data_IF_839089794220
#
_entry.id   IF_839089794220
#
_cell.length_a   1.000
_cell.length_b   1.000
_cell.length_c   1.000
_cell.angle_alpha   90.00
_cell.angle_beta   90.00
_cell.angle_gamma   90.00
#
_symmetry.space_group_name_H-M   'P 1'
#
loop_
_entity.id
_entity.type
_entity.pdbx_description
1 polymer ?
#
# COMPACT_ATOMS: atom_id res chain seq x y z
N UNK A 1 -61.66 38.48 39.38
CA UNK A 1 -60.59 37.95 38.44
C UNK A 1 -59.80 37.72 39.87
N UNK A 2 -59.75 38.26 40.81
CA UNK A 2 -58.49 38.01 42.12
C UNK A 2 -58.62 36.70 42.49
N UNK A 3 -59.69 36.00 42.80
CA UNK A 3 -59.64 34.84 43.36
C UNK A 3 -58.83 33.54 42.55
N UNK A 4 -59.30 34.28 40.93
CA UNK A 4 -58.29 33.36 39.78
C UNK A 4 -56.71 33.45 40.21
N UNK A 5 -56.65 34.43 39.80
CA UNK A 5 -54.89 34.58 40.37
C UNK A 5 -54.32 34.36 41.94
N UNK A 6 -55.12 34.32 42.84
CA UNK A 6 -54.50 33.59 43.84
C UNK A 6 -54.36 31.84 43.72
N UNK A 7 -55.37 31.45 43.28
CA UNK A 7 -55.08 29.77 42.92
C UNK A 7 -54.18 29.61 41.84
N UNK A 8 -53.76 30.18 40.68
CA UNK A 8 -52.40 30.12 40.12
C UNK A 8 -51.52 30.37 40.68
N UNK A 9 -51.24 31.46 41.51
CA UNK A 9 -50.34 31.60 42.68
C UNK A 9 -49.75 30.21 43.63
N UNK A 10 -51.08 30.02 44.21
CA UNK A 10 -50.83 28.45 45.14
C UNK A 10 -50.54 27.91 44.25
N UNK A 11 -51.06 27.59 43.48
CA UNK A 11 -50.42 26.24 42.38
C UNK A 11 -49.16 25.73 42.11
N UNK A 12 -48.86 27.36 41.37
CA UNK A 12 -47.55 27.27 41.25
C UNK A 12 -46.25 27.03 42.36
N UNK A 13 -46.67 28.24 43.07
CA UNK A 13 -46.08 27.85 44.55
C UNK A 13 -45.90 26.43 44.88
N UNK A 14 -47.03 25.17 45.19
CA UNK A 14 -47.03 24.34 45.43
C UNK A 14 -46.11 23.09 44.32
N UNK A 15 -46.15 23.50 42.91
CA UNK A 15 -45.02 23.19 41.44
C UNK A 15 -44.04 23.34 42.04
N UNK A 16 -43.38 25.03 42.74
CA UNK A 16 -41.67 24.80 42.86
C UNK A 16 -41.69 24.44 43.85
N UNK A 17 -42.19 24.24 44.86
CA UNK A 17 -41.73 23.38 46.36
C UNK A 17 -41.63 21.73 46.02
N UNK A 18 -42.26 20.98 45.35
CA UNK A 18 -42.51 19.72 44.63
C UNK A 18 -40.51 19.66 43.52
N UNK A 19 -40.84 20.29 43.10
CA UNK A 19 -39.53 20.23 41.99
C UNK A 19 -38.70 20.56 42.59
N UNK A 20 -38.18 21.36 43.89
CA UNK A 20 -37.49 21.17 44.70
C UNK A 20 -36.29 22.73 43.94
N UNK A 21 -35.28 22.87 45.05
CA UNK A 21 -34.25 23.86 44.25
C UNK A 21 -33.44 23.36 43.13
N UNK A 22 -33.41 22.14 43.24
CA UNK A 22 -32.15 21.63 41.98
C UNK A 22 -32.93 20.91 40.56
N UNK A 23 -34.41 21.24 40.29
CA UNK A 23 -35.63 20.24 39.31
C UNK A 23 -35.37 21.15 37.80
N UNK A 24 -34.54 21.65 37.76
CA UNK A 24 -34.12 22.25 36.63
C UNK A 24 -32.33 21.79 36.45
N UNK A 25 -31.60 21.10 37.29
CA UNK A 25 -30.45 20.53 36.54
C UNK A 25 -30.59 19.01 36.15
N UNK A 26 -30.15 19.10 34.30
CA UNK A 26 -29.77 18.50 33.56
C UNK A 26 -28.72 17.58 33.99
N UNK A 27 -28.44 16.47 34.12
CA UNK A 27 -27.50 15.50 34.66
C UNK A 27 -26.94 14.62 33.33
N UNK A 28 -25.62 14.45 33.08
CA UNK A 28 -25.55 13.89 31.77
C UNK A 28 -25.71 12.06 32.28
N UNK A 29 -26.75 11.70 31.60
CA UNK A 29 -26.75 9.86 31.91
C UNK A 29 -25.98 9.46 31.16
N UNK A 30 -25.65 7.97 32.43
CA UNK A 30 -24.61 7.33 31.93
C UNK A 30 -24.81 5.85 32.20
N UNK A 31 -25.51 5.60 31.07
CA UNK A 31 -25.89 4.10 30.89
C UNK A 31 -25.14 2.69 31.51
N UNK A 32 -23.75 2.74 31.72
CA UNK A 32 -22.91 1.82 32.29
C UNK A 32 -21.74 2.60 33.24
N UNK A 33 -22.26 1.72 34.12
CA UNK A 33 -21.04 1.90 35.35
C UNK A 33 -19.92 1.82 35.33
N UNK A 34 -18.99 1.01 34.09
CA UNK A 34 -17.93 1.18 33.65
C UNK A 34 -17.40 2.73 32.75
N UNK A 35 -16.28 3.33 33.48
CA UNK A 35 -15.84 4.44 32.69
C UNK A 35 -15.19 4.52 31.62
N UNK A 36 -15.32 4.74 30.23
CA UNK A 36 -14.33 4.24 29.04
C UNK A 36 -13.76 5.95 28.99
N UNK A 37 -12.65 6.08 28.48
CA UNK A 37 -11.82 6.84 27.60
C UNK A 37 -12.94 7.77 26.63
N UNK A 38 -12.97 8.82 26.62
CA UNK A 38 -13.82 9.38 25.47
C UNK A 38 -12.68 9.14 24.13
N UNK A 39 -13.28 9.06 22.94
CA UNK A 39 -12.27 9.68 21.75
C UNK A 39 -11.78 11.03 21.96
N UNK A 40 -10.90 11.19 22.10
CA UNK A 40 -9.97 12.45 21.73
C UNK A 40 -9.42 12.69 20.30
N UNK A 41 -9.18 13.99 19.85
CA UNK A 41 -8.51 14.28 19.17
C UNK A 41 -6.63 13.74 18.35
N UNK A 42 -6.49 12.90 17.41
CA UNK A 42 -5.58 12.69 17.67
C UNK A 42 -4.75 13.36 16.28
N UNK A 43 -3.63 14.50 16.68
CA UNK A 43 -2.95 15.10 15.62
C UNK A 43 -2.16 14.38 14.81
N UNK A 44 -1.72 14.15 13.88
CA UNK A 44 -0.79 14.00 13.05
C UNK A 44 0.56 13.83 13.53
N UNK A 45 1.55 13.12 13.00
CA UNK A 45 2.72 13.54 13.19
C UNK A 45 3.34 14.68 12.65
N UNK A 46 3.69 16.08 13.17
CA UNK A 46 4.45 17.08 12.16
C UNK A 46 6.00 17.69 12.83
N UNK A 47 6.84 16.71 12.75
CA UNK A 47 8.37 17.05 12.81
C UNK A 47 8.47 18.49 12.28
N UNK A 48 9.48 18.88 13.46
CA UNK A 48 9.97 20.24 12.86
C UNK A 48 11.43 20.45 12.40
N UNK A 49 11.86 18.84 12.52
CA UNK A 49 13.10 18.44 11.46
C UNK A 49 13.41 17.35 11.16
N UNK A 50 13.75 17.59 9.95
CA UNK A 50 13.89 15.96 9.47
C UNK A 50 15.07 15.08 9.85
N UNK A 51 14.44 13.64 10.44
CA UNK A 51 15.26 13.01 11.22
C UNK A 51 16.75 12.35 10.03
N UNK A 52 16.75 12.26 9.42
CA UNK A 52 17.87 12.49 8.06
C UNK A 52 17.88 12.93 7.25
N UNK A 53 19.19 13.76 7.21
CA UNK A 53 19.86 14.81 6.06
C UNK A 53 19.09 14.46 4.68
N UNK A 54 19.91 13.42 4.08
CA UNK A 54 19.62 12.71 3.10
C UNK A 54 18.34 11.33 2.52
N UNK A 55 17.61 11.32 2.09
CA UNK A 55 16.57 10.10 2.20
C UNK A 55 17.86 8.87 1.06
N UNK A 56 16.92 7.83 1.36
CA UNK A 56 17.97 6.54 1.16
C UNK A 56 17.34 6.35 -0.10
N UNK A 57 18.18 6.43 -1.09
CA UNK A 57 18.13 5.94 -2.71
C UNK A 57 17.63 4.47 -2.81
N UNK A 58 16.96 4.51 -4.36
CA UNK A 58 16.36 3.45 -4.25
C UNK A 58 18.03 2.06 -4.77
N UNK A 59 18.10 1.38 -3.54
CA UNK A 59 19.41 0.36 -4.21
C UNK A 59 19.39 -1.09 -5.13
N UNK A 60 17.96 -1.17 -5.62
CA UNK A 60 17.83 -1.85 -6.66
C UNK A 60 16.79 -1.04 -7.82
N UNK A 61 17.68 -0.48 -8.81
CA UNK A 61 17.96 -0.22 -10.11
C UNK A 61 17.45 -1.41 -11.26
N UNK A 62 17.43 -0.90 -12.50
CA UNK A 62 16.43 -2.01 -13.45
C UNK A 62 18.05 -2.69 -13.86
N UNK A 63 19.19 -2.08 -14.16
CA UNK A 63 20.65 -2.93 -14.11
C UNK A 63 20.72 -3.99 -13.25
N UNK A 64 20.63 -4.16 -11.94
CA UNK A 64 20.68 -4.78 -10.59
C UNK A 64 19.65 -5.59 -10.50
N UNK A 65 18.37 -5.78 -11.45
CA UNK A 65 17.62 -6.36 -11.40
C UNK A 65 17.82 -7.31 -11.97
N UNK A 66 17.84 -6.94 -13.44
CA UNK A 66 18.49 -7.79 -14.80
C UNK A 66 20.24 -8.24 -14.48
N UNK A 67 20.53 -9.24 -14.30
CA UNK A 67 22.31 -9.02 -13.92
C UNK A 67 23.26 -9.95 -14.82
N UNK A 68 22.61 -11.02 -15.87
CA UNK A 68 22.76 -11.25 -17.37
C UNK A 68 22.07 -12.08 -17.89
N UNK A 69 22.19 -12.23 -19.03
CA UNK A 69 21.35 -13.34 -20.21
C UNK A 69 21.79 -14.89 -19.60
N UNK A 70 21.08 -15.74 -20.32
CA UNK A 70 21.06 -17.12 -20.11
C UNK A 70 21.60 -17.71 -21.32
N UNK A 71 22.47 -18.27 -21.62
CA UNK A 71 23.28 -18.58 -22.86
C UNK A 71 22.99 -20.24 -23.24
N UNK A 72 22.83 -20.73 -22.12
CA UNK A 72 22.12 -22.51 -22.33
C UNK A 72 22.16 -22.96 -23.03
N UNK A 73 22.20 -24.04 -24.17
CA UNK A 73 21.00 -24.14 -25.30
C UNK A 73 19.53 -24.47 -25.32
N UNK A 74 19.05 -25.17 -23.87
CA UNK A 74 17.99 -24.71 -23.50
C UNK A 74 17.20 -23.98 -23.50
N UNK A 75 17.58 -22.54 -23.25
CA UNK A 75 17.80 -21.48 -22.97
C UNK A 75 17.42 -20.81 -24.07
N UNK A 76 17.96 -20.48 -25.30
CA UNK A 76 18.63 -20.29 -26.56
C UNK A 76 17.33 -21.35 -27.24
N UNK A 77 16.69 -22.56 -26.99
CA UNK A 77 15.51 -22.92 -27.79
C UNK A 77 14.43 -22.04 -27.47
N UNK A 78 14.18 -21.52 -26.11
CA UNK A 78 13.13 -20.56 -25.31
C UNK A 78 13.08 -19.29 -26.18
N UNK A 79 14.24 -18.95 -26.55
CA UNK A 79 14.31 -17.61 -27.42
C UNK A 79 13.64 -17.78 -28.90
N UNK A 80 14.44 -19.07 -29.42
CA UNK A 80 13.90 -19.45 -31.00
C UNK A 80 12.79 -19.79 -30.95
N UNK A 81 11.93 -20.38 -30.41
CA UNK A 81 10.91 -21.45 -30.57
C UNK A 81 9.66 -20.47 -29.36
N UNK A 82 10.13 -19.91 -28.39
CA UNK A 82 9.06 -19.46 -27.63
C UNK A 82 8.41 -18.03 -27.66
N UNK A 83 9.39 -16.90 -27.94
CA UNK A 83 9.52 -15.70 -27.68
C UNK A 83 9.40 -15.27 -26.45
N UNK A 84 10.70 -16.11 -25.85
CA UNK A 84 11.37 -16.04 -24.49
C UNK A 84 12.62 -15.58 -24.48
N UNK A 85 12.49 -13.94 -23.18
CA UNK A 85 14.21 -14.04 -23.19
C UNK A 85 14.31 -15.02 -21.48
N UNK A 86 15.27 -15.32 -21.43
CA UNK A 86 15.59 -16.12 -20.18
C UNK A 86 17.14 -15.40 -19.21
N UNK A 87 16.99 -14.93 -18.07
CA UNK A 87 17.40 -13.85 -17.39
C UNK A 87 17.82 -14.82 -16.33
N UNK A 88 18.91 -14.58 -15.78
CA UNK A 88 19.81 -14.44 -14.48
C UNK A 88 19.10 -12.92 -13.88
N UNK A 89 18.43 -12.94 -12.24
CA UNK A 89 18.20 -11.84 -11.86
C UNK A 89 18.69 -11.71 -10.32
N UNK A 90 18.50 -10.89 -9.97
CA UNK A 90 18.61 -10.65 -8.28
C UNK A 90 17.35 -11.51 -7.62
N UNK A 91 18.06 -11.64 -6.47
CA UNK A 91 17.42 -12.67 -5.58
C UNK A 91 16.19 -11.96 -4.60
N UNK A 92 16.35 -10.80 -5.13
CA UNK A 92 15.20 -9.35 -4.60
C UNK A 92 14.36 -9.26 -5.16
N UNK A 93 14.44 -9.45 -6.43
CA UNK A 93 13.57 -8.71 -6.95
C UNK A 93 12.32 -9.68 -7.58
N UNK A 94 11.28 -9.09 -7.82
CA UNK A 94 9.90 -9.61 -7.95
C UNK A 94 9.63 -9.24 -9.66
N UNK A 95 7.98 -9.92 -9.67
CA UNK A 95 8.08 -10.18 -10.60
C UNK A 95 7.64 -8.92 -11.73
N UNK A 96 7.29 -8.05 -10.73
CA UNK A 96 6.64 -6.76 -11.39
C UNK A 96 8.17 -5.93 -11.74
N UNK A 97 8.71 -6.04 -11.11
CA UNK A 97 10.12 -5.03 -11.15
C UNK A 97 11.28 -6.10 -12.43
N UNK A 98 10.96 -6.71 -12.61
CA UNK A 98 11.87 -8.23 -13.58
C UNK A 98 10.78 -7.50 -14.52
N UNK A 99 9.70 -7.39 -15.15
CA UNK A 99 8.70 -7.09 -16.16
C UNK A 99 8.83 -5.31 -16.54
N UNK A 100 9.38 -4.47 -15.39
CA UNK A 100 9.46 -2.94 -15.44
C UNK A 100 10.76 -3.06 -16.12
N UNK A 101 12.05 -3.61 -14.99
CA UNK A 101 13.31 -3.58 -15.77
C UNK A 101 13.41 -4.08 -17.33
N UNK A 102 13.31 -5.00 -18.01
CA UNK A 102 13.27 -5.43 -19.06
C UNK A 102 12.88 -4.64 -20.15
N UNK A 103 11.31 -3.80 -19.52
CA UNK A 103 10.63 -2.55 -20.29
C UNK A 103 11.81 -1.59 -20.41
N UNK A 104 12.14 -0.93 -19.19
CA UNK A 104 12.93 0.18 -19.57
C UNK A 104 14.31 -0.04 -20.01
N UNK A 105 14.70 -1.68 -19.88
CA UNK A 105 16.48 -1.51 -20.63
C UNK A 105 16.80 -1.85 -22.28
N UNK A 106 15.38 -2.51 -22.93
CA UNK A 106 15.53 -2.96 -23.88
C UNK A 106 14.57 -2.81 -24.84
N UNK A 107 13.42 -1.49 -23.65
CA UNK A 107 12.22 -1.14 -24.95
C UNK A 107 11.33 -1.92 -25.59
N UNK A 108 10.88 -3.42 -24.75
CA UNK A 108 9.87 -4.53 -25.08
C UNK A 108 8.92 -4.21 -24.11
N UNK A 109 7.91 -4.84 -24.64
CA UNK A 109 6.56 -4.89 -23.81
C UNK A 109 6.74 -6.40 -23.99
N UNK A 110 6.27 -7.12 -22.24
CA UNK A 110 6.47 -7.71 -21.94
C UNK A 110 4.89 -8.88 -21.48
N UNK A 111 4.83 -9.83 -22.04
CA UNK A 111 3.37 -10.16 -21.83
C UNK A 111 3.45 -10.98 -19.99
N UNK A 112 3.96 -11.89 -20.09
CA UNK A 112 4.02 -12.61 -18.28
C UNK A 112 5.64 -13.05 -18.06
N UNK A 113 5.87 -12.71 -16.79
CA UNK A 113 6.92 -13.44 -16.36
C UNK A 113 7.03 -14.41 -15.19
N UNK A 114 7.83 -15.72 -15.62
CA UNK A 114 7.94 -16.78 -14.37
C UNK A 114 9.17 -16.89 -14.04
N UNK A 115 9.24 -17.38 -12.64
CA UNK A 115 10.49 -16.93 -12.17
C UNK A 115 11.08 -18.43 -11.20
N UNK A 116 12.04 -18.81 -11.47
CA UNK A 116 12.48 -19.86 -9.97
C UNK A 116 14.00 -19.49 -8.97
N UNK A 117 14.01 -20.03 -8.18
CA UNK A 117 15.35 -19.73 -7.52
C UNK A 117 16.24 -21.30 -8.18
N UNK A 118 17.38 -21.21 -8.38
CA UNK A 118 18.06 -22.43 -9.11
C UNK A 118 19.05 -22.81 -8.08
N UNK A 119 19.34 -24.08 -7.80
CA UNK A 119 20.09 -24.23 -6.52
C UNK A 119 21.60 -23.79 -6.51
N UNK A 120 22.04 -23.28 -7.43
CA UNK A 120 23.35 -22.13 -7.08
C UNK A 120 22.98 -20.83 -6.54
N UNK A 121 21.64 -20.33 -5.95
CA UNK A 121 21.47 -19.36 -5.30
C UNK A 121 21.09 -18.12 -6.60
N UNK A 122 21.06 -18.23 -7.48
CA UNK A 122 20.51 -17.31 -8.73
C UNK A 122 19.00 -17.47 -8.67
N UNK A 123 18.30 -16.05 -9.02
CA UNK A 123 16.96 -16.60 -9.50
C UNK A 123 16.92 -16.39 -11.00
N UNK A 124 16.32 -17.74 -11.56
CA UNK A 124 15.95 -17.19 -13.38
C UNK A 124 15.06 -16.51 -13.50
N UNK A 125 14.70 -15.83 -14.43
CA UNK A 125 13.78 -15.31 -15.03
C UNK A 125 12.96 -15.76 -16.54
N UNK A 126 11.54 -16.40 -16.71
CA UNK A 126 11.51 -16.54 -18.18
C UNK A 126 10.70 -15.35 -18.49
N UNK A 127 10.89 -14.73 -19.21
CA UNK A 127 10.23 -13.30 -19.59
C UNK A 127 9.82 -13.92 -21.24
N UNK A 128 8.54 -13.49 -21.81
CA UNK A 128 7.67 -13.93 -22.40
C UNK A 128 7.31 -12.19 -23.06
N UNK A 129 8.06 -12.58 -24.12
CA UNK A 129 7.25 -10.74 -24.67
C UNK A 129 6.22 -10.71 -25.78
N UNK A 130 5.60 -9.99 -25.71
CA UNK A 130 4.03 -9.77 -26.83
C UNK A 130 4.53 -9.63 -28.50
N UNK A 131 3.60 -10.22 -28.90
CA UNK A 131 3.70 -10.75 -30.66
C UNK A 131 4.21 -9.50 -31.36
N UNK A 132 4.52 -8.22 -30.55
CA UNK A 132 5.35 -7.23 -31.76
C UNK A 132 6.53 -7.36 -31.26
N UNK A 133 7.21 -7.85 -30.56
CA UNK A 133 8.83 -8.30 -30.21
C UNK A 133 9.04 -9.32 -30.41
N UNK A 134 10.26 -9.85 -31.07
CA UNK A 134 11.09 -11.00 -31.35
C UNK A 134 12.49 -10.80 -30.67
N UNK A 135 11.93 -12.05 -29.75
CA UNK A 135 13.46 -12.32 -28.83
C UNK A 135 14.81 -12.72 -29.08
N UNK A 136 14.63 -12.90 -30.82
CA UNK A 136 15.39 -13.28 -31.56
C UNK A 136 16.20 -12.20 -32.10
N UNK A 137 15.54 -10.94 -32.29
CA UNK A 137 16.71 -9.95 -32.22
C UNK A 137 16.87 -8.94 -31.61
N UNK A 138 16.17 -8.82 -30.35
CA UNK A 138 16.34 -8.60 -29.41
C UNK A 138 17.45 -9.02 -28.17
N UNK A 139 17.60 -10.42 -28.74
CA UNK A 139 18.92 -11.27 -28.55
C UNK A 139 20.17 -10.36 -28.89
N UNK A 140 19.91 -10.48 -30.50
CA UNK A 140 21.24 -9.82 -31.40
C UNK A 140 21.68 -8.46 -30.84
N UNK A 141 20.62 -8.03 -30.39
CA UNK A 141 20.66 -6.61 -30.05
C UNK A 141 21.61 -5.99 -28.96
N UNK A 142 21.16 -7.11 -27.46
CA UNK A 142 21.94 -7.29 -26.68
C UNK A 142 23.08 -8.17 -26.40
N UNK A 143 23.47 -8.29 -27.69
CA UNK A 143 25.05 -9.05 -27.88
C UNK A 143 25.00 -10.27 -27.65
N UNK A 144 24.27 -11.70 -27.45
CA UNK A 144 24.73 -12.70 -26.25
C UNK A 144 23.98 -14.03 -27.09
N UNK A 145 24.02 -14.21 -28.25
CA UNK A 145 23.23 -14.68 -29.45
C UNK A 145 24.70 -14.40 -30.74
#
# INVERSE_FOLDING_TARGET
>A
MSLLFQIAKATAAKKAVVKGTNGKKALKVRTSATFRLPKTLKLARAPKYASKAVPHYNRLDSYKVIEQPITSETAMKKVEDGNILVFQVSMKANKYQIKKAVKELYEVDVLNVNTLVRPNGTKKAYVRLTADYDALDIANRIGYI
#
